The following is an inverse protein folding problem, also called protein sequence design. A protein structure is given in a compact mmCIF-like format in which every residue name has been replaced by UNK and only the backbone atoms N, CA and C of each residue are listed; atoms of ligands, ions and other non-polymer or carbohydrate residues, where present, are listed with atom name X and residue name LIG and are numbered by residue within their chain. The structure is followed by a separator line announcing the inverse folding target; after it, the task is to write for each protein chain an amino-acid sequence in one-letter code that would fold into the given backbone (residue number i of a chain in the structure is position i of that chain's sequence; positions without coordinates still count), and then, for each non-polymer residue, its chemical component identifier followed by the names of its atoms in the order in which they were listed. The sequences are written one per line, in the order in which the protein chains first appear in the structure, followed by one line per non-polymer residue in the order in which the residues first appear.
data_IF_567319359919
#
_entry.id   IF_567319359919
#
_cell.length_a   1.000
_cell.length_b   1.000
_cell.length_c   1.000
_cell.angle_alpha   90.00
_cell.angle_beta   90.00
_cell.angle_gamma   90.00
#
_symmetry.space_group_name_H-M   'P 1'
#
loop_
_entity.id
_entity.type
_entity.pdbx_description
1 polymer ?
#
# COMPACT_ATOMS: atom_id res chain seq x y z
N UNK A 1 -32.42 -33.79 -25.20
CA UNK A 1 -31.74 -34.62 -24.15
C UNK A 1 -29.91 -34.53 -24.32
N UNK A 2 -29.69 -33.41 -24.69
CA UNK A 2 -27.95 -33.06 -24.88
C UNK A 2 -27.65 -32.00 -23.51
N UNK A 3 -28.70 -31.43 -22.66
CA UNK A 3 -28.44 -30.44 -21.27
C UNK A 3 -27.94 -31.40 -20.19
N UNK A 4 -28.60 -32.85 -19.94
CA UNK A 4 -27.90 -33.50 -19.02
C UNK A 4 -26.33 -34.01 -18.64
N UNK A 5 -25.71 -34.21 -19.76
CA UNK A 5 -24.49 -34.46 -19.93
C UNK A 5 -23.41 -33.81 -19.47
N UNK A 6 -23.78 -32.73 -19.44
CA UNK A 6 -22.86 -31.19 -19.26
C UNK A 6 -22.80 -30.93 -17.67
N UNK A 7 -23.60 -31.54 -16.81
CA UNK A 7 -24.10 -31.24 -15.46
C UNK A 7 -23.34 -32.36 -15.13
N UNK A 8 -22.70 -33.21 -14.94
CA UNK A 8 -22.37 -34.60 -14.56
C UNK A 8 -20.57 -34.71 -14.41
N UNK A 9 -19.87 -33.76 -15.52
CA UNK A 9 -18.47 -33.72 -15.43
C UNK A 9 -18.15 -33.08 -14.11
N UNK A 10 -18.66 -32.03 -13.31
CA UNK A 10 -18.58 -31.08 -12.09
C UNK A 10 -18.79 -31.69 -11.16
N UNK A 11 -18.88 -33.10 -11.07
CA UNK A 11 -18.93 -33.81 -9.50
C UNK A 11 -18.13 -34.71 -9.15
N UNK A 12 -16.66 -34.45 -9.95
CA UNK A 12 -15.75 -35.98 -9.31
C UNK A 12 -14.98 -34.97 -8.66
N UNK A 13 -14.74 -33.84 -8.34
CA UNK A 13 -13.56 -33.13 -7.13
C UNK A 13 -14.67 -33.14 -6.01
N UNK A 14 -13.62 -33.45 -4.73
CA UNK A 14 -13.81 -33.61 -3.54
C UNK A 14 -14.85 -31.86 -3.33
N UNK A 15 -15.61 -31.59 -3.36
CA UNK A 15 -16.08 -30.21 -3.52
C UNK A 15 -15.81 -29.53 -2.06
N UNK A 16 -16.24 -30.45 -0.87
CA UNK A 16 -16.78 -30.39 0.35
C UNK A 16 -15.04 -29.33 1.03
N UNK A 17 -13.86 -29.38 0.61
CA UNK A 17 -12.66 -28.92 1.14
C UNK A 17 -12.60 -27.81 0.04
N UNK A 18 -12.66 -27.78 -1.23
CA UNK A 18 -11.99 -27.15 -2.00
C UNK A 18 -13.12 -25.92 -2.42
N UNK A 19 -14.10 -25.14 -1.95
CA UNK A 19 -14.91 -24.72 -1.57
C UNK A 19 -14.84 -23.73 -0.89
N UNK A 20 -14.30 -24.08 0.16
CA UNK A 20 -13.75 -22.93 1.76
C UNK A 20 -12.81 -22.08 1.55
N UNK A 21 -11.79 -23.14 0.64
CA UNK A 21 -10.58 -22.23 0.65
C UNK A 21 -10.36 -21.48 -0.30
N UNK A 22 -11.04 -21.29 -1.61
CA UNK A 22 -10.94 -20.47 -2.93
C UNK A 22 -11.90 -19.27 -3.60
N UNK A 23 -12.68 -19.12 -2.47
CA UNK A 23 -13.54 -18.09 -3.04
C UNK A 23 -12.74 -16.86 -1.81
N UNK A 24 -12.11 -15.93 -2.67
CA UNK A 24 -11.59 -14.48 -2.01
C UNK A 24 -12.57 -13.39 -2.74
N UNK A 25 -12.91 -12.22 -1.95
CA UNK A 25 -13.11 -11.19 -2.87
C UNK A 25 -11.97 -10.22 -2.37
N UNK A 26 -10.80 -10.36 -1.97
CA UNK A 26 -9.73 -9.54 -1.58
C UNK A 26 -9.07 -8.76 -2.42
N UNK A 27 -9.54 -8.76 -3.22
CA UNK A 27 -8.85 -7.71 -4.87
C UNK A 27 -9.59 -6.65 -4.97
N UNK A 28 -10.72 -6.12 -4.10
CA UNK A 28 -11.52 -4.61 -4.13
C UNK A 28 -11.80 -4.33 -2.80
N UNK A 29 -11.36 -2.63 -3.35
CA UNK A 29 -11.30 -1.68 -2.00
C UNK A 29 -12.43 -0.71 -2.53
N UNK A 30 -12.60 -0.02 -1.43
CA UNK A 30 -13.37 1.25 -1.29
C UNK A 30 -15.30 0.88 -1.40
N UNK A 31 -16.28 1.52 -1.57
CA UNK A 31 -17.79 1.27 -1.64
C UNK A 31 -17.87 1.72 -2.68
N UNK A 32 -18.08 3.00 -2.46
CA UNK A 32 -18.28 4.46 -3.72
C UNK A 32 -17.31 4.27 -4.76
N UNK A 33 -15.98 4.87 -4.38
CA UNK A 33 -14.76 5.13 -5.07
C UNK A 33 -14.02 3.60 -4.47
N UNK A 34 -14.43 3.12 -5.63
CA UNK A 34 -13.96 1.53 -5.69
C UNK A 34 -13.25 1.06 -6.81
N UNK A 35 -11.55 0.32 -6.17
CA UNK A 35 -10.34 0.08 -7.15
C UNK A 35 -10.74 -1.62 -7.05
N UNK A 36 -10.63 -2.18 -7.69
CA UNK A 36 -9.62 -3.57 -8.06
C UNK A 36 -8.60 -3.66 -8.75
N UNK A 37 -7.51 -4.44 -8.44
CA UNK A 37 -6.41 -4.39 -8.72
C UNK A 37 -5.90 -5.79 -9.66
N UNK A 38 -5.58 -5.70 -10.25
CA UNK A 38 -5.11 -6.91 -11.54
C UNK A 38 -4.03 -7.43 -12.04
N UNK A 39 -3.08 -8.80 -12.72
CA UNK A 39 -2.40 -8.49 -13.23
C UNK A 39 -0.79 -8.91 -11.82
N UNK A 40 0.32 -9.51 -12.95
CA UNK A 40 1.37 -9.79 -11.89
C UNK A 40 2.55 -9.54 -12.48
N UNK A 41 3.51 -9.86 -12.01
CA UNK A 41 4.53 -9.01 -11.85
C UNK A 41 5.39 -9.90 -13.01
N UNK A 42 5.11 -11.08 -13.67
CA UNK A 42 6.26 -11.71 -14.53
C UNK A 42 4.91 -11.92 -15.45
N UNK A 43 3.69 -11.44 -15.74
CA UNK A 43 2.65 -11.82 -16.80
C UNK A 43 2.58 -10.35 -17.51
N UNK A 44 1.64 -9.99 -18.77
CA UNK A 44 1.84 -9.27 -19.17
C UNK A 44 1.40 -7.56 -18.69
N UNK A 45 1.28 -7.55 -17.36
CA UNK A 45 1.30 -6.09 -16.90
C UNK A 45 0.34 -6.36 -15.31
N UNK A 46 0.58 -5.28 -14.85
CA UNK A 46 -0.14 -5.08 -13.89
C UNK A 46 -1.46 -3.40 -13.86
N UNK A 47 -2.78 -3.63 -13.57
CA UNK A 47 -3.22 -2.97 -13.96
C UNK A 47 -4.78 -2.50 -12.86
N UNK A 48 -5.53 -1.59 -12.54
CA UNK A 48 -6.21 -1.55 -11.84
C UNK A 48 -7.72 -0.73 -13.02
N UNK A 49 -9.08 -1.25 -11.90
CA UNK A 49 -10.22 -0.35 -12.59
C UNK A 49 -10.55 0.19 -11.62
N UNK A 50 -11.08 1.32 -11.21
CA UNK A 50 -11.74 2.35 -10.57
C UNK A 50 -13.06 2.49 -11.16
N UNK A 51 -13.96 2.50 -10.19
CA UNK A 51 -15.59 2.96 -10.45
C UNK A 51 -15.36 3.84 -9.30
N UNK A 52 -16.89 4.64 -9.62
CA UNK A 52 -17.63 5.84 -8.66
C UNK A 52 -17.16 7.20 -9.06
N UNK A 53 -15.81 7.42 -9.89
CA UNK A 53 -14.99 8.26 -10.13
C UNK A 53 -15.80 9.26 -10.85
N UNK A 54 -16.29 10.81 -10.38
CA UNK A 54 -17.19 11.77 -10.73
C UNK A 54 -17.47 12.16 -12.00
N UNK A 55 -17.94 12.41 -12.68
CA UNK A 55 -17.65 12.67 -14.15
C UNK A 55 -16.98 14.46 -14.17
N UNK A 56 -16.02 14.74 -15.34
CA UNK A 56 -15.90 16.32 -15.50
C UNK A 56 -14.85 16.45 -14.39
N UNK A 57 -13.93 15.73 -14.03
CA UNK A 57 -12.83 15.91 -13.40
C UNK A 57 -11.56 16.37 -14.19
N UNK A 58 -11.35 17.06 -14.73
CA UNK A 58 -9.51 17.43 -15.23
C UNK A 58 -8.72 16.60 -14.72
N UNK A 59 -8.25 15.08 -15.43
CA UNK A 59 -7.01 14.18 -15.12
C UNK A 59 -6.62 13.38 -16.36
N UNK A 60 -5.16 13.78 -16.69
CA UNK A 60 -4.72 13.29 -17.33
C UNK A 60 -3.28 12.24 -17.26
N UNK A 61 -2.86 11.89 -18.20
CA UNK A 61 -2.19 10.48 -17.91
C UNK A 61 -0.75 10.71 -16.97
N UNK A 62 -0.32 12.16 -17.40
CA UNK A 62 1.08 12.53 -17.02
C UNK A 62 0.93 13.14 -15.57
N UNK A 63 -0.06 13.50 -14.72
CA UNK A 63 -0.73 13.31 -13.66
C UNK A 63 -0.64 12.46 -12.69
N UNK A 64 -1.11 11.11 -13.28
CA UNK A 64 -1.09 9.69 -12.93
C UNK A 64 0.41 9.42 -12.85
N UNK A 65 1.12 9.77 -13.77
CA UNK A 65 2.52 9.61 -13.79
C UNK A 65 3.65 10.03 -13.29
N UNK A 66 3.23 11.25 -12.53
CA UNK A 66 4.16 11.61 -11.55
C UNK A 66 4.13 11.14 -10.17
N UNK A 67 2.63 10.39 -9.96
CA UNK A 67 2.82 9.39 -8.61
C UNK A 67 3.59 7.80 -8.73
N UNK A 68 3.35 7.57 -10.18
CA UNK A 68 4.38 5.92 -10.57
C UNK A 68 5.37 6.46 -10.83
N UNK A 69 6.07 7.49 -11.36
CA UNK A 69 7.72 7.99 -11.19
C UNK A 69 8.04 8.04 -9.99
N UNK A 70 7.60 8.28 -8.75
CA UNK A 70 7.91 7.87 -7.55
C UNK A 70 8.11 6.88 -6.35
N UNK A 71 6.94 5.73 -7.52
CA UNK A 71 6.81 4.48 -7.71
C UNK A 71 8.00 3.63 -7.77
N UNK A 72 7.95 4.23 -8.84
CA UNK A 72 8.83 3.04 -9.78
C UNK A 72 10.83 2.53 -9.28
N UNK A 73 10.61 1.19 -9.64
CA UNK A 73 11.91 0.37 -9.03
C UNK A 73 12.84 1.29 -9.63
N UNK A 74 14.58 1.33 -9.30
CA UNK A 74 15.70 1.73 -9.33
C UNK A 74 15.69 3.30 -9.51
N UNK A 75 15.23 3.65 -8.13
CA UNK A 75 15.28 5.46 -8.03
C UNK A 75 16.50 5.78 -7.47
N UNK A 76 17.06 4.58 -6.91
CA UNK A 76 18.10 5.02 -5.80
C UNK A 76 19.46 3.58 -5.32
N UNK A 77 20.36 4.00 -4.98
CA UNK A 77 21.18 2.70 -4.95
C UNK A 77 21.25 1.89 -3.69
N UNK A 78 19.99 1.98 -3.30
CA UNK A 78 19.12 1.98 -1.58
C UNK A 78 18.62 0.42 -2.02
N UNK A 79 17.63 0.71 -3.18
CA UNK A 79 16.61 0.44 -3.95
C UNK A 79 17.06 -0.88 -5.03
N UNK A 80 16.23 -1.66 -5.53
CA UNK A 80 16.46 -2.77 -6.45
C UNK A 80 16.84 -2.24 -7.89
N UNK A 81 17.90 -2.87 -8.21
CA UNK A 81 18.25 -2.39 -9.36
C UNK A 81 17.75 -2.65 -11.09
N UNK A 82 16.56 -3.22 -9.96
CA UNK A 82 15.48 -3.08 -11.63
C UNK A 82 15.20 -1.60 -11.76
N UNK A 83 15.32 -1.78 -13.34
CA UNK A 83 14.74 -0.70 -13.85
C UNK A 83 13.20 -0.49 -14.83
N UNK A 84 12.38 -0.52 -14.40
CA UNK A 84 10.97 -0.06 -15.43
C UNK A 84 10.50 1.32 -15.26
N UNK A 85 9.95 2.12 -16.12
CA UNK A 85 9.44 3.14 -16.36
C UNK A 85 8.12 3.42 -15.68
N UNK A 86 7.72 2.20 -15.79
CA UNK A 86 6.10 2.31 -15.25
C UNK A 86 4.96 2.79 -15.45
N UNK A 87 5.29 3.21 -17.23
CA UNK A 87 4.46 3.62 -17.87
C UNK A 87 2.89 3.80 -18.47
N UNK A 88 1.85 4.41 -17.50
CA UNK A 88 0.86 4.27 -17.37
C UNK A 88 -0.06 4.02 -18.47
N UNK A 89 -0.78 2.76 -19.03
CA UNK A 89 -1.64 3.46 -20.26
C UNK A 89 -2.94 3.61 -19.53
N UNK A 90 -4.16 4.82 -20.19
CA UNK A 90 -5.68 4.46 -19.67
C UNK A 90 -6.10 4.40 -20.59
N UNK A 91 -6.71 3.18 -20.46
CA UNK A 91 -8.35 2.43 -21.09
C UNK A 91 -8.93 2.93 -21.44
N UNK A 92 -9.94 3.18 -20.69
CA UNK A 92 -11.30 3.72 -20.52
C UNK A 92 -11.33 5.06 -19.39
N UNK A 93 -13.05 5.87 -19.23
CA UNK A 93 -13.06 6.54 -18.15
C UNK A 93 -12.64 7.89 -18.23
N UNK A 94 -11.46 8.53 -19.29
CA UNK A 94 -11.27 9.39 -19.80
C UNK A 94 -11.93 9.91 -21.04
N UNK A 95 -11.60 11.06 -21.25
CA UNK A 95 -12.20 11.81 -22.99
C UNK A 95 -10.82 11.92 -23.15
N UNK A 96 -10.24 11.86 -24.31
CA UNK A 96 -9.32 12.62 -25.23
C UNK A 96 -8.51 13.67 -24.88
N UNK A 97 -9.66 14.38 -24.28
CA UNK A 97 -9.37 15.78 -23.66
C UNK A 97 -9.02 15.81 -22.04
N UNK A 98 -8.74 14.79 -21.59
CA UNK A 98 -8.79 14.69 -20.59
C UNK A 98 -9.18 15.24 -19.16
N UNK A 99 -10.97 14.44 -19.63
CA UNK A 99 -11.69 14.66 -18.58
C UNK A 99 -12.51 13.48 -18.50
N UNK A 100 -13.18 13.25 -16.70
CA UNK A 100 -13.66 11.84 -16.52
C UNK A 100 -14.84 11.81 -16.42
N UNK A 101 -15.45 10.48 -17.12
CA UNK A 101 -16.69 10.15 -17.86
C UNK A 101 -17.68 9.83 -17.23
N UNK A 102 -17.14 9.76 -15.55
CA UNK A 102 -17.87 9.12 -14.44
C UNK A 102 -18.13 7.58 -14.81
N UNK A 103 -17.25 6.70 -16.07
CA UNK A 103 -17.68 5.63 -16.02
C UNK A 103 -16.31 4.89 -15.67
N UNK A 104 -16.27 3.73 -15.63
CA UNK A 104 -15.10 3.15 -14.99
C UNK A 104 -13.75 3.90 -15.44
N UNK A 105 -12.89 3.87 -14.75
CA UNK A 105 -11.92 3.93 -15.62
C UNK A 105 -10.75 3.01 -15.05
N UNK A 106 -10.13 2.36 -16.78
CA UNK A 106 -8.95 1.11 -16.09
C UNK A 106 -7.57 1.90 -16.80
N UNK A 107 -6.58 1.39 -16.22
CA UNK A 107 -5.62 1.58 -16.12
C UNK A 107 -4.31 0.45 -16.56
N UNK A 108 -3.06 0.61 -17.29
CA UNK A 108 -2.55 -0.78 -17.30
C UNK A 108 -1.66 -0.35 -17.35
N UNK A 109 0.12 -0.87 -16.41
CA UNK A 109 0.88 -1.02 -16.50
C UNK A 109 1.67 -1.97 -17.07
N UNK A 110 2.52 -1.84 -18.63
CA UNK A 110 3.00 -3.38 -18.59
C UNK A 110 4.33 -3.76 -18.46
N UNK A 111 4.58 -4.90 -18.09
CA UNK A 111 6.12 -5.37 -17.68
C UNK A 111 6.70 -5.55 -19.22
N UNK A 112 8.35 -4.84 -18.47
CA UNK A 112 9.14 -5.03 -19.90
C UNK A 112 10.42 -5.96 -19.12
N UNK A 113 10.98 -5.34 -18.44
CA UNK A 113 11.94 -6.02 -17.64
C UNK A 113 11.43 -7.42 -16.42
N UNK A 114 10.99 -8.26 -17.23
CA UNK A 114 10.71 -9.18 -16.34
C UNK A 114 11.41 -10.32 -16.64
N UNK A 115 12.32 -10.73 -15.52
CA UNK A 115 12.99 -11.85 -16.32
C UNK A 115 12.58 -13.49 -15.50
N UNK A 116 12.05 -13.79 -16.01
CA UNK A 116 11.30 -15.23 -16.18
C UNK A 116 12.42 -16.37 -16.04
N UNK A 117 13.56 -16.52 -16.52
CA UNK A 117 14.33 -17.37 -16.22
C UNK A 117 14.99 -17.76 -14.93
N UNK A 118 15.36 -16.29 -14.34
CA UNK A 118 16.35 -16.35 -12.76
C UNK A 118 15.16 -17.26 -11.84
N UNK A 119 13.85 -17.76 -12.12
CA UNK A 119 12.87 -18.55 -11.77
C UNK A 119 12.43 -19.88 -11.93
N UNK A 120 13.03 -19.91 -13.05
CA UNK A 120 12.92 -21.54 -13.73
C UNK A 120 14.32 -22.51 -13.50
N UNK A 121 15.07 -22.04 -12.30
CA UNK A 121 15.86 -23.33 -11.78
C UNK A 121 15.75 -24.57 -10.86
N UNK A 122 15.57 -25.36 -11.17
CA UNK A 122 14.72 -26.54 -10.58
C UNK A 122 14.55 -26.18 -9.18
N UNK A 123 15.56 -25.80 -8.34
CA UNK A 123 15.27 -25.59 -6.89
C UNK A 123 15.07 -24.30 -6.44
N UNK A 124 14.39 -23.55 -7.32
CA UNK A 124 13.63 -22.09 -7.09
C UNK A 124 12.12 -22.81 -7.33
N UNK A 125 11.79 -23.42 -8.13
CA UNK A 125 10.35 -24.32 -8.45
C UNK A 125 9.78 -24.92 -7.27
N UNK A 126 10.54 -25.62 -6.30
CA UNK A 126 9.98 -26.54 -5.48
C UNK A 126 10.63 -25.98 -3.92
N UNK A 127 10.99 -25.12 -3.96
CA UNK A 127 11.53 -24.74 -2.54
C UNK A 127 10.87 -23.12 -1.86
N UNK A 128 10.25 -23.31 -1.02
CA UNK A 128 9.75 -22.12 -0.32
C UNK A 128 10.94 -20.94 0.37
N UNK A 129 10.68 -19.87 -0.16
CA UNK A 129 11.60 -18.72 0.43
C UNK A 129 11.04 -18.33 1.81
N UNK A 130 12.04 -18.78 2.24
CA UNK A 130 11.21 -17.96 4.28
C UNK A 130 10.87 -16.43 3.67
N UNK A 131 9.57 -16.21 4.74
CA UNK A 131 9.41 -14.93 5.02
C UNK A 131 8.52 -14.62 3.23
N UNK A 132 8.15 -15.29 2.65
CA UNK A 132 7.26 -14.77 0.89
C UNK A 132 6.05 -15.52 1.22
N UNK A 133 5.48 -15.25 0.61
CA UNK A 133 3.94 -15.56 0.70
C UNK A 133 3.89 -17.43 -0.16
N UNK A 134 5.16 -18.15 -0.87
CA UNK A 134 5.09 -19.67 -1.38
C UNK A 134 4.06 -20.80 -0.89
N UNK A 135 4.71 -20.72 0.10
CA UNK A 135 3.90 -22.01 0.84
C UNK A 135 2.32 -21.88 1.39
N UNK A 136 2.12 -20.13 1.83
CA UNK A 136 1.01 -20.17 1.97
C UNK A 136 -0.42 -20.06 0.90
N UNK A 137 0.48 -19.67 -0.34
CA UNK A 137 -0.58 -19.33 -1.78
C UNK A 137 -1.12 -21.16 -2.19
N UNK A 138 -0.02 -21.94 -2.19
CA UNK A 138 0.28 -23.33 -2.02
C UNK A 138 -0.61 -23.68 -1.43
N UNK A 139 -0.75 -23.48 -0.03
CA UNK A 139 -1.82 -23.92 1.08
C UNK A 139 -3.06 -23.34 0.52
N UNK A 140 -3.54 -22.26 0.15
CA UNK A 140 -4.67 -21.78 0.11
C UNK A 140 -5.35 -22.00 -1.49
N UNK A 141 -4.52 -22.08 -2.38
CA UNK A 141 -4.80 -21.75 -3.86
C UNK A 141 -4.51 -23.23 -4.61
N UNK A 142 -3.77 -24.20 -3.77
CA UNK A 142 -2.93 -24.95 -4.44
C UNK A 142 -2.08 -24.99 -5.70
N UNK A 143 -1.80 -23.85 -6.00
CA UNK A 143 -0.87 -23.22 -6.86
C UNK A 143 -0.61 -22.20 -6.81
N UNK A 144 0.99 -21.79 -7.01
CA UNK A 144 1.47 -20.16 -6.97
C UNK A 144 2.18 -19.75 -8.22
N UNK A 145 2.20 -18.01 -8.36
CA UNK A 145 3.29 -17.68 -9.17
C UNK A 145 4.75 -17.84 -8.78
N UNK A 146 5.39 -18.89 -9.58
CA UNK A 146 6.72 -18.98 -9.15
C UNK A 146 7.32 -17.68 -9.64
N UNK A 147 7.43 -17.67 -10.46
CA UNK A 147 8.00 -16.44 -10.93
C UNK A 147 7.72 -14.74 -10.56
N UNK A 148 8.34 -14.56 -9.61
CA UNK A 148 8.45 -13.27 -9.06
C UNK A 148 7.26 -12.58 -7.83
N UNK A 149 6.94 -14.14 -7.56
CA UNK A 149 5.43 -14.00 -6.69
C UNK A 149 4.40 -13.97 -6.69
N UNK A 150 3.63 -13.23 -8.14
CA UNK A 150 3.17 -13.37 -8.91
C UNK A 150 2.06 -11.53 -8.10
N UNK A 151 1.00 -12.13 -7.63
CA UNK A 151 -0.61 -11.22 -6.64
C UNK A 151 0.58 -10.55 -5.44
N UNK A 152 1.34 -11.47 -4.85
CA UNK A 152 2.14 -11.15 -3.48
C UNK A 152 3.14 -10.22 -3.67
N UNK A 153 3.29 -9.98 -5.03
CA UNK A 153 5.00 -8.69 -5.22
C UNK A 153 4.37 -7.40 -4.93
N UNK A 154 5.37 -6.42 -4.48
CA UNK A 154 5.55 -5.48 -4.71
C UNK A 154 4.49 -4.54 -5.96
N UNK A 155 5.09 -4.96 -7.20
CA UNK A 155 4.43 -4.54 -8.19
C UNK A 155 3.34 -4.34 -7.94
N UNK A 156 2.56 -5.11 -7.68
CA UNK A 156 0.82 -4.90 -7.77
C UNK A 156 0.47 -3.34 -6.83
N UNK A 157 1.48 -3.09 -6.45
CA UNK A 157 1.10 -1.40 -5.63
C UNK A 157 1.34 -0.43 -6.52
N UNK A 158 1.47 -0.53 -7.85
CA UNK A 158 0.98 0.24 -9.18
C UNK A 158 -0.24 0.86 -9.19
N UNK A 159 -1.07 -0.73 -9.28
CA UNK A 159 -2.40 -0.15 -9.41
C UNK A 159 -3.15 0.56 -8.40
N UNK A 160 -2.34 0.53 -7.19
CA UNK A 160 -3.15 1.19 -5.52
C UNK A 160 -2.38 3.10 -6.04
N UNK A 161 -1.39 2.75 -6.68
CA UNK A 161 -0.78 4.27 -7.14
C UNK A 161 -1.29 4.68 -7.53
N UNK A 162 -1.37 4.26 -8.67
CA UNK A 162 -2.10 5.08 -9.98
C UNK A 162 -3.70 5.19 -9.66
N UNK A 163 -4.42 4.53 -9.14
CA UNK A 163 -5.67 4.64 -8.53
C UNK A 163 -5.60 5.86 -7.30
N UNK A 164 -4.32 6.06 -6.37
CA UNK A 164 -4.53 6.83 -5.73
C UNK A 164 -4.01 8.06 -5.88
N UNK A 165 -3.67 8.80 -7.32
CA UNK A 165 -3.42 10.04 -7.60
C UNK A 165 -4.36 10.36 -8.32
N UNK A 166 -5.94 9.62 -8.58
CA UNK A 166 -7.08 10.05 -9.03
C UNK A 166 -7.70 9.95 -7.69
N UNK A 167 -7.28 9.32 -6.86
CA UNK A 167 -8.44 9.98 -5.49
C UNK A 167 -7.52 11.11 -5.29
N UNK A 168 -6.27 11.48 -4.44
CA UNK A 168 -5.87 12.58 -3.92
C UNK A 168 -6.32 13.79 -4.80
N UNK A 169 -6.31 13.76 -6.39
CA UNK A 169 -7.15 15.19 -6.96
C UNK A 169 -8.55 14.79 -6.67
N UNK A 170 -9.37 13.99 -5.96
CA UNK A 170 -11.11 14.22 -5.96
C UNK A 170 -10.66 14.84 -4.71
N UNK A 171 -9.60 14.22 -3.75
CA UNK A 171 -9.62 15.05 -2.10
C UNK A 171 -8.91 16.66 -2.53
N UNK A 172 -7.77 16.95 -3.22
CA UNK A 172 -7.85 18.31 -3.02
C UNK A 172 -8.96 18.91 -3.62
N UNK A 173 -9.66 18.43 -4.95
CA UNK A 173 -10.91 19.17 -5.16
C UNK A 173 -11.83 19.19 -4.08
N UNK A 174 -11.85 18.65 -3.05
CA UNK A 174 -12.94 18.17 -2.01
C UNK A 174 -13.29 19.17 -1.07
N UNK A 175 -11.75 19.53 -0.65
CA UNK A 175 -11.81 20.31 0.86
C UNK A 175 -10.22 20.29 0.85
N UNK A 176 -8.97 20.85 0.05
CA UNK A 176 -8.02 20.96 -0.49
C UNK A 176 -6.99 20.16 0.70
N UNK A 177 -7.64 18.56 0.80
CA UNK A 177 -7.10 17.77 1.30
C UNK A 177 -5.87 17.32 0.72
N UNK A 178 -4.92 17.34 1.41
CA UNK A 178 -2.97 17.37 1.10
C UNK A 178 -3.03 15.97 1.82
N UNK A 179 -2.38 14.94 1.22
CA UNK A 179 -1.95 13.31 1.55
C UNK A 179 -0.47 13.53 1.20
N UNK A 180 0.72 13.61 2.36
CA UNK A 180 1.56 13.54 2.66
C UNK A 180 2.23 12.43 3.12
N UNK A 181 3.26 11.32 2.40
CA UNK A 181 4.01 10.22 3.60
C UNK A 181 5.60 10.58 3.64
N UNK A 182 6.26 10.15 4.68
CA UNK A 182 7.26 9.91 4.48
C UNK A 182 7.96 8.96 5.54
N UNK A 183 9.47 8.81 5.14
CA UNK A 183 10.19 7.16 6.09
C UNK A 183 10.69 8.63 7.55
N UNK A 184 9.61 7.90 8.57
CA UNK A 184 9.74 8.56 10.16
C UNK A 184 10.84 7.64 10.83
N UNK A 185 11.33 6.33 10.47
CA UNK A 185 12.12 5.66 11.58
C UNK A 185 12.67 4.24 10.77
N UNK A 186 13.74 4.15 10.67
CA UNK A 186 14.68 2.96 10.56
C UNK A 186 15.13 2.40 11.21
N UNK A 187 15.03 1.07 11.67
CA UNK A 187 15.53 0.39 13.10
C UNK A 187 15.08 0.73 13.99
N UNK A 188 15.89 1.71 15.10
CA UNK A 188 15.90 2.39 15.93
C UNK A 188 15.89 3.88 15.99
N UNK A 189 16.26 4.42 14.77
CA UNK A 189 16.64 5.60 13.93
C UNK A 189 15.43 6.24 13.63
N UNK A 190 14.61 6.97 14.55
CA UNK A 190 13.39 7.86 14.56
C UNK A 190 13.90 9.72 14.26
N UNK A 191 13.03 10.24 13.47
CA UNK A 191 12.95 11.22 13.16
C UNK A 191 11.71 12.29 14.13
N UNK A 192 12.36 13.60 14.01
CA UNK A 192 11.28 14.71 14.24
C UNK A 192 10.74 15.83 13.21
N UNK A 193 9.58 15.59 13.26
CA UNK A 193 9.59 16.39 11.70
C UNK A 193 7.88 16.97 12.22
N UNK A 194 7.79 18.01 11.99
CA UNK A 194 6.59 19.16 12.28
C UNK A 194 5.47 18.41 11.25
N UNK A 195 4.38 17.87 11.69
CA UNK A 195 3.00 17.40 10.25
C UNK A 195 2.40 18.51 9.92
N UNK A 196 2.66 19.86 10.21
CA UNK A 196 1.78 21.19 9.68
C UNK A 196 2.40 21.30 8.46
N UNK A 197 3.93 21.40 8.53
CA UNK A 197 4.80 22.32 7.58
C UNK A 197 5.54 21.46 6.69
N UNK A 198 5.93 20.24 6.71
CA UNK A 198 6.94 19.81 5.92
C UNK A 198 5.98 19.42 4.86
N UNK A 199 6.89 19.78 3.56
CA UNK A 199 6.29 19.98 2.21
C UNK A 199 6.90 18.38 1.62
N UNK A 200 6.48 18.03 0.23
CA UNK A 200 6.69 17.12 -0.41
C UNK A 200 8.48 17.11 -1.19
N UNK A 201 8.61 18.30 -1.22
CA UNK A 201 9.96 18.70 -1.53
C UNK A 201 10.76 18.75 -0.43
N UNK A 202 10.55 18.79 0.61
CA UNK A 202 11.07 18.39 1.94
C UNK A 202 11.38 16.92 1.85
N UNK A 203 10.60 15.95 1.72
CA UNK A 203 10.67 14.41 1.71
C UNK A 203 11.34 13.44 0.36
N UNK A 204 11.52 14.51 -0.40
CA UNK A 204 12.33 14.12 -2.15
C UNK A 204 13.53 15.02 -1.81
N UNK A 205 13.88 15.58 -0.80
CA UNK A 205 15.19 16.19 -0.65
C UNK A 205 16.41 15.58 -0.53
N UNK A 206 16.05 13.98 0.23
CA UNK A 206 16.74 12.59 0.18
C UNK A 206 16.63 11.61 -0.74
N UNK A 207 17.58 10.68 -0.78
CA UNK A 207 17.37 9.23 -1.24
C UNK A 207 16.17 8.25 -0.37
N UNK A 208 16.36 8.49 1.16
CA UNK A 208 15.58 8.02 2.44
C UNK A 208 13.82 8.57 2.34
N UNK A 209 14.15 9.35 1.77
CA UNK A 209 12.61 10.13 1.47
C UNK A 209 12.41 10.61 3.40
N UNK A 210 12.90 11.26 4.08
CA UNK A 210 13.14 11.77 5.38
C UNK A 210 12.83 13.35 5.95
N UNK A 211 12.03 14.06 5.96
CA UNK A 211 12.53 15.46 5.54
C UNK A 211 13.44 16.30 7.15
N UNK A 212 13.73 14.93 8.02
CA UNK A 212 14.30 15.73 8.90
C UNK A 212 16.08 14.76 8.41
N UNK A 213 16.84 15.66 7.87
CA UNK A 213 18.04 15.39 6.74
C UNK A 213 18.89 15.34 7.97
N UNK A 214 19.31 15.53 9.14
CA UNK A 214 20.10 15.21 9.76
C UNK A 214 19.76 13.18 10.62
N UNK A 215 18.47 13.07 10.65
CA UNK A 215 17.66 11.69 10.84
C UNK A 215 17.92 10.71 9.80
N UNK A 216 17.74 11.39 8.09
CA UNK A 216 18.02 11.05 7.75
C UNK A 216 19.65 10.39 6.90
N UNK A 217 20.65 11.09 7.13
CA UNK A 217 21.78 10.63 6.84
C UNK A 217 22.14 9.52 7.56
N UNK A 218 21.85 10.11 9.35
CA UNK A 218 21.94 8.38 9.90
C UNK A 218 20.95 7.38 9.50
N UNK A 219 19.79 7.36 8.93
CA UNK A 219 19.00 6.10 8.49
C UNK A 219 19.66 5.74 7.40
N UNK A 220 20.33 6.07 6.81
CA UNK A 220 21.75 6.08 5.18
C UNK A 220 22.53 5.36 5.53
N UNK A 221 23.43 5.99 6.56
CA UNK A 221 24.48 4.78 7.04
C UNK A 221 24.26 3.60 7.67
N UNK A 222 23.06 3.32 8.32
CA UNK A 222 22.29 2.26 8.82
C UNK A 222 21.60 1.54 7.68
N UNK A 223 21.41 1.75 6.56
CA UNK A 223 20.99 0.90 5.56
C UNK A 223 22.25 0.64 4.61
N UNK A 224 23.36 1.49 4.86
CA UNK A 224 24.33 1.07 4.17
C UNK A 224 25.05 -0.13 4.82
N UNK A 225 25.74 0.16 6.36
CA UNK A 225 25.82 -0.54 6.91
C UNK A 225 25.25 -2.24 6.88
N UNK A 226 23.96 -2.21 7.40
CA UNK A 226 23.31 -3.84 7.15
C UNK A 226 23.39 -4.25 5.95
N UNK A 227 23.20 -3.43 4.73
CA UNK A 227 23.45 -4.49 3.19
C UNK A 227 24.69 -4.71 3.09
N UNK A 228 25.77 -3.86 3.28
CA UNK A 228 27.37 -4.17 3.12
C UNK A 228 27.26 -6.01 4.08
N UNK A 229 26.89 -5.94 4.96
CA UNK A 229 26.12 -7.02 5.65
C UNK A 229 25.65 -8.72 5.03
N UNK A 230 25.17 -8.08 3.57
CA UNK A 230 24.25 -8.76 2.61
C UNK A 230 22.89 -9.37 3.36
N UNK A 231 22.43 -8.24 4.57
CA UNK A 231 21.08 -8.12 5.18
C UNK A 231 20.45 -6.91 4.27
N UNK A 232 19.12 -6.96 5.75
CA UNK A 232 17.81 -6.22 5.19
C UNK A 232 17.16 -5.56 6.45
N UNK A 233 17.06 -4.46 6.23
CA UNK A 233 16.26 -3.56 7.58
C UNK A 233 14.92 -3.46 7.12
N UNK A 234 14.34 -3.11 8.20
CA UNK A 234 12.64 -2.59 8.04
C UNK A 234 12.58 -0.94 8.86
N UNK A 235 11.91 -0.47 8.57
CA UNK A 235 11.07 1.01 8.87
C UNK A 235 9.84 1.17 9.61
N UNK A 236 9.78 2.41 9.65
CA UNK A 236 8.39 3.18 9.95
C UNK A 236 8.20 4.30 8.58
N UNK A 237 6.62 4.20 8.10
CA UNK A 237 6.35 5.29 6.74
C UNK A 237 4.97 5.90 7.91
N UNK A 238 5.35 7.31 8.42
CA UNK A 238 4.06 7.97 8.48
C UNK A 238 3.61 8.67 7.40
N UNK A 239 2.58 8.37 7.33
CA UNK A 239 1.15 9.02 6.70
C UNK A 239 0.39 10.77 7.44
N UNK A 240 0.42 11.54 6.52
CA UNK A 240 -0.42 12.72 7.28
C UNK A 240 -1.42 13.39 6.02
N UNK A 241 -2.68 13.19 6.46
CA UNK A 241 -3.42 14.18 5.72
C UNK A 241 -3.80 15.07 6.63
N UNK A 242 -3.58 15.92 5.59
CA UNK A 242 -3.96 17.98 6.47
C UNK A 242 -5.55 18.41 4.98
N UNK A 243 -5.82 19.17 5.95
CA UNK A 243 -7.53 19.59 6.04
C UNK A 243 -8.46 19.07 5.49
N UNK A 244 -8.54 17.73 6.48
CA UNK A 244 -9.48 16.81 6.63
C UNK A 244 -10.87 16.94 7.52
N UNK A 245 -11.58 17.73 6.64
CA UNK A 245 -12.87 18.09 7.58
C UNK A 245 -13.25 17.16 8.75
N UNK A 246 -13.99 17.25 9.69
CA UNK A 246 -14.47 16.58 10.78
C UNK A 246 -15.82 16.02 10.65
N UNK A 247 -16.09 14.61 10.60
CA UNK A 247 -17.31 14.14 10.65
C UNK A 247 -17.02 13.01 9.59
N UNK A 248 -15.95 12.86 9.06
CA UNK A 248 -15.70 11.19 8.07
C UNK A 248 -14.95 10.04 8.99
N UNK A 249 -15.90 9.15 8.44
CA UNK A 249 -16.25 7.78 9.46
C UNK A 249 -17.54 7.10 9.56
N UNK A 250 -17.39 5.87 9.67
CA UNK A 250 -18.73 5.44 9.69
C UNK A 250 -19.15 4.23 11.18
N UNK A 251 -18.49 4.60 12.36
CA UNK A 251 -18.83 3.57 13.10
C UNK A 251 -20.05 2.77 13.30
N UNK A 252 -20.50 1.46 13.82
CA UNK A 252 -18.79 0.77 14.54
C UNK A 252 -17.83 0.28 13.85
N UNK A 253 -18.10 -0.71 13.25
CA UNK A 253 -16.99 -1.47 12.15
C UNK A 253 -16.00 -0.58 11.46
N UNK A 254 -16.54 0.64 10.71
CA UNK A 254 -16.34 1.14 9.21
C UNK A 254 -15.38 2.58 9.66
N UNK A 255 -15.11 2.52 10.92
CA UNK A 255 -14.63 3.72 11.89
C UNK A 255 -13.44 3.94 11.15
N UNK A 256 -13.08 5.07 10.56
CA UNK A 256 -11.77 5.93 9.74
C UNK A 256 -10.69 5.56 10.10
N UNK A 257 -10.35 5.24 10.59
CA UNK A 257 -8.72 4.49 11.05
C UNK A 257 -8.91 2.76 11.41
N UNK A 258 -10.10 2.04 11.42
CA UNK A 258 -10.19 0.98 10.95
C UNK A 258 -10.07 0.57 9.32
N UNK A 259 -10.97 1.17 8.92
CA UNK A 259 -10.80 1.07 6.99
C UNK A 259 -9.27 1.93 6.64
N UNK A 260 -8.45 2.92 6.99
CA UNK A 260 -7.06 3.12 6.87
C UNK A 260 -5.91 1.91 7.39
N UNK A 261 -6.54 1.22 8.31
CA UNK A 261 -5.59 -0.14 9.20
C UNK A 261 -5.90 -1.10 7.63
N UNK A 262 -7.12 -0.63 7.44
CA UNK A 262 -7.43 -2.18 6.38
C UNK A 262 -7.00 -2.17 4.85
N UNK A 263 -6.72 -0.78 4.56
CA UNK A 263 -5.55 -0.74 3.37
C UNK A 263 -4.28 -0.78 3.56
N UNK A 264 -3.69 0.20 4.90
CA UNK A 264 -2.31 0.15 4.97
C UNK A 264 -1.89 -1.39 5.24
N UNK A 265 -2.60 -1.86 5.74
CA UNK A 265 -1.80 -3.32 6.13
C UNK A 265 -1.91 -4.27 5.01
N UNK A 266 -2.88 -4.16 4.02
CA UNK A 266 -3.08 -4.91 2.74
C UNK A 266 -1.25 -4.50 2.01
N UNK A 267 -0.78 -3.58 2.63
CA UNK A 267 0.24 -3.15 1.54
C UNK A 267 1.47 -4.28 1.43
N UNK A 268 2.27 -4.96 0.75
CA UNK A 268 2.97 -6.19 0.82
C UNK A 268 3.92 -5.48 2.07
N UNK A 269 4.61 -6.77 2.75
CA UNK A 269 5.40 -6.16 3.82
C UNK A 269 4.89 -5.61 5.11
N UNK A 270 3.50 -4.57 4.52
CA UNK A 270 3.18 -3.95 6.38
C UNK A 270 2.97 -5.34 7.05
N UNK A 271 3.48 -4.64 8.31
CA UNK A 271 3.10 -5.97 9.87
C UNK A 271 2.42 -4.88 11.05
N UNK A 272 2.61 -3.68 10.99
CA UNK A 272 1.80 -2.76 12.07
C UNK A 272 1.31 -1.54 11.26
N UNK A 273 0.41 -1.32 12.33
CA UNK A 273 -0.57 0.25 12.12
C UNK A 273 -0.75 0.93 13.32
N UNK A 274 -0.42 2.10 13.00
CA UNK A 274 -1.11 3.48 14.42
C UNK A 274 -1.56 4.55 14.12
N UNK A 275 -2.81 4.80 14.59
CA UNK A 275 -2.92 6.03 14.78
C UNK A 275 -3.22 7.53 15.36
N UNK A 276 -2.20 8.45 15.42
CA UNK A 276 -2.01 9.13 16.57
C UNK A 276 -0.58 8.81 17.21
N UNK A 277 -0.55 8.78 18.53
CA UNK A 277 0.54 8.28 19.67
C UNK A 277 0.51 6.59 19.80
N UNK A 278 -0.75 5.69 19.24
CA UNK A 278 -0.58 4.55 18.72
C UNK A 278 -0.21 3.43 19.98
N UNK A 279 0.77 3.39 20.01
CA UNK A 279 1.67 2.39 21.24
C UNK A 279 2.02 3.26 22.53
N UNK A 280 3.15 3.75 21.81
CA UNK A 280 3.99 5.21 22.53
C UNK A 280 2.06 5.89 23.93
N UNK A 281 0.98 5.94 23.17
CA UNK A 281 0.01 6.71 24.08
C UNK A 281 -0.17 5.66 25.40
N UNK A 282 0.11 4.43 25.37
CA UNK A 282 -0.35 3.20 26.33
C UNK A 282 0.70 3.54 27.88
N UNK A 283 1.71 4.48 27.21
CA UNK A 283 2.78 4.62 28.02
C UNK A 283 2.85 6.01 29.11
N UNK A 284 1.24 6.65 28.88
CA UNK A 284 0.85 7.95 29.53
C UNK A 284 -0.51 7.90 29.92
N UNK A 285 -0.65 8.91 31.18
CA UNK A 285 -1.59 8.73 31.85
C UNK A 285 -2.67 9.55 31.06
N UNK A 286 -4.00 9.36 31.21
CA UNK A 286 -5.62 9.78 30.40
C UNK A 286 -5.21 11.48 30.52
N UNK A 287 -4.49 11.69 31.79
CA UNK A 287 -4.63 13.32 31.55
C UNK A 287 -3.47 13.81 30.65
N UNK A 288 -2.08 13.43 30.59
CA UNK A 288 -1.54 13.40 29.66
C UNK A 288 -1.69 13.12 28.20
N UNK A 289 -2.33 12.18 27.93
CA UNK A 289 -2.96 11.38 26.69
C UNK A 289 -3.97 12.37 25.97
N UNK A 290 -5.36 13.16 26.91
CA UNK A 290 -6.35 13.69 26.73
C UNK A 290 -5.92 14.61 25.71
N UNK A 291 -6.43 15.15 24.35
CA UNK A 291 -6.30 16.45 23.89
C UNK A 291 -7.40 17.45 24.03
N UNK A 292 -7.31 17.96 24.99
CA UNK A 292 -7.94 19.31 25.34
C UNK A 292 -8.92 19.91 24.43
N UNK A 293 -10.21 20.31 24.29
CA UNK A 293 -10.35 21.41 23.13
C UNK A 293 -10.37 22.48 23.69
N UNK A 294 -10.88 23.40 22.52
CA UNK A 294 -10.66 24.60 22.41
C UNK A 294 -11.49 25.31 20.86
N UNK A 295 -11.89 26.51 21.34
CA UNK A 295 -12.07 27.16 19.90
C UNK A 295 -12.04 27.63 19.48
N UNK A 296 -11.50 27.78 17.65
CA UNK A 296 -10.25 28.63 17.07
C UNK A 296 -10.86 29.54 17.17
N UNK A 297 -10.52 30.84 17.51
CA UNK A 297 -11.19 32.28 17.19
C UNK A 297 -10.96 32.94 16.02
N UNK A 298 -10.93 32.39 14.75
CA UNK A 298 -10.23 32.88 13.78
C UNK A 298 -11.97 32.16 12.97
N UNK A 299 -11.48 31.15 12.88
CA UNK A 299 -12.65 30.17 12.13
C UNK A 299 -13.93 29.82 12.62
N UNK A 300 -14.18 30.06 14.60
CA UNK A 300 -15.00 29.24 15.15
C UNK A 300 -15.29 27.38 15.07
N UNK A 301 -14.16 27.21 15.08
CA UNK A 301 -14.51 25.51 14.67
C UNK A 301 -13.60 24.98 16.03
N UNK A 302 -14.04 24.14 16.53
CA UNK A 302 -13.44 23.64 17.74
C UNK A 302 -12.19 22.63 17.18
N UNK A 303 -11.47 22.56 17.95
CA UNK A 303 -9.94 21.93 17.93
C UNK A 303 -9.64 21.56 18.99
N UNK A 304 -8.24 20.50 18.88
CA UNK A 304 -7.42 20.15 20.05
C UNK A 304 -6.44 21.12 20.14
N UNK A 305 -5.82 21.27 21.04
CA UNK A 305 -4.45 21.38 21.51
C UNK A 305 -3.12 20.47 20.66
N UNK A 306 -3.47 19.67 21.56
CA UNK A 306 -2.65 18.17 20.75
C UNK A 306 -3.25 17.50 20.05
N UNK A 307 -2.42 16.47 19.18
CA UNK A 307 -3.42 15.94 18.03
C UNK A 307 -3.23 14.25 18.87
N UNK A 308 -2.31 13.54 19.70
CA UNK A 308 -2.25 12.55 20.35
C UNK A 308 -3.51 11.32 19.96
N UNK A 309 -4.69 11.40 19.34
CA UNK A 309 -5.51 10.76 18.78
C UNK A 309 -5.35 10.52 17.02
N UNK A 310 -4.30 11.52 16.45
CA UNK A 310 -3.59 11.23 15.00
C UNK A 310 -5.13 11.65 14.14
N UNK A 311 -6.21 12.80 15.20
CA UNK A 311 -6.90 13.14 13.85
C UNK A 311 -8.46 12.20 14.10
N UNK A 312 -8.69 11.75 14.99
CA UNK A 312 -9.93 10.49 14.68
C UNK A 312 -10.22 10.40 16.05
N UNK A 313 -11.32 10.75 16.27
CA UNK A 313 -12.01 10.22 17.87
C UNK A 313 -12.82 9.55 17.89
N UNK A 314 -13.33 8.18 18.23
CA UNK A 314 -14.65 7.58 18.41
C UNK A 314 -15.00 6.84 16.76
N UNK A 315 -13.65 7.04 16.05
CA UNK A 315 -13.72 5.91 14.77
C UNK A 315 -14.06 7.29 13.17
N UNK A 316 -14.04 8.93 13.98
CA UNK A 316 -14.24 10.22 13.51
C UNK A 316 -13.67 10.86 13.06
N UNK A 317 -13.09 11.85 12.21
CA UNK A 317 -12.01 12.52 11.81
C UNK A 317 -12.34 14.09 12.81
N UNK A 318 -12.06 14.72 13.94
CA UNK A 318 -12.24 15.94 14.11
C UNK A 318 -11.85 17.12 14.02
N UNK A 319 -11.48 17.07 12.66
CA UNK A 319 -10.74 18.10 11.81
C UNK A 319 -9.15 18.51 12.35
N UNK A 320 -8.66 17.85 12.79
CA UNK A 320 -7.25 17.83 12.96
C UNK A 320 -6.54 16.74 11.90
N UNK A 321 -5.16 17.15 11.33
CA UNK A 321 -4.74 16.54 11.08
C UNK A 321 -4.65 14.86 11.01
N UNK A 322 -4.52 13.91 10.40
CA UNK A 322 -4.88 12.38 10.16
C UNK A 322 -3.26 12.11 10.21
N UNK A 323 -3.16 11.44 11.20
CA UNK A 323 -1.31 10.94 11.36
C UNK A 323 -1.51 9.60 11.85
N UNK A 324 -0.97 8.67 11.23
CA UNK A 324 -0.72 7.48 10.77
C UNK A 324 0.55 6.60 10.89
N UNK A 325 0.77 5.73 11.38
CA UNK A 325 2.39 4.99 10.94
C UNK A 325 1.95 3.17 10.58
N UNK A 326 2.88 2.85 9.57
CA UNK A 326 2.73 1.86 9.17
C UNK A 326 4.31 1.46 8.73
N UNK A 327 4.49 -0.07 9.98
CA UNK A 327 5.64 -0.41 10.10
C UNK A 327 6.03 -1.30 9.04
N UNK A 328 7.19 -1.19 8.18
CA UNK A 328 7.53 -2.55 7.17
C UNK A 328 8.37 -3.05 7.65
N UNK A 329 7.93 -4.52 7.87
CA UNK A 329 8.97 -5.53 8.11
C UNK A 329 10.70 -5.51 6.73
N UNK A 330 11.67 -6.21 7.37
CA UNK A 330 13.09 -6.44 6.60
C UNK A 330 12.50 -7.10 5.29
N UNK A 331 13.11 -6.49 4.03
CA UNK A 331 12.84 -7.35 3.21
C UNK A 331 12.66 -9.01 3.49
N UNK A 332 12.62 -9.84 2.60
CA UNK A 332 12.35 -11.31 2.53
C UNK A 332 14.07 -12.01 2.43
N UNK A 333 13.74 -11.25 0.83
CA UNK A 333 15.09 -11.33 -0.15
C UNK A 333 16.51 -10.56 0.47
N UNK A 334 17.26 -12.15 1.02
CA UNK A 334 18.43 -11.12 1.46
C UNK A 334 19.70 -12.11 0.92
N UNK A 335 21.49 -11.51 0.67
CA UNK A 335 22.28 -12.04 0.39
C UNK A 335 22.92 -12.87 1.67
N UNK A 336 22.50 -13.33 2.34
CA UNK A 336 23.19 -14.40 3.67
C UNK A 336 22.20 -15.85 3.14
N UNK A 337 22.72 -16.88 3.98
CA UNK A 337 22.37 -18.39 3.98
C UNK A 337 21.21 -18.27 4.74
N UNK A 338 19.77 -18.87 3.98
CA UNK A 338 18.56 -18.80 4.94
C UNK A 338 18.05 -20.46 4.65
N UNK A 339 17.75 -20.88 5.45
CA UNK A 339 17.39 -22.38 5.72
C UNK A 339 15.85 -22.54 4.55
N UNK A 340 15.71 -22.85 3.46
CA UNK A 340 14.87 -23.48 2.82
C UNK A 340 14.29 -24.95 2.62
N UNK A 341 12.86 -25.22 2.57
CA UNK A 341 12.02 -26.34 3.26
C UNK A 341 11.99 -26.48 1.09
N UNK A 342 12.19 -27.85 0.87
CA UNK A 342 11.50 -28.22 -0.86
C UNK A 342 9.98 -28.72 -0.60
N UNK A 343 9.20 -28.40 -1.56
CA UNK A 343 7.74 -28.57 -1.48
C UNK A 343 7.79 -30.26 -1.14
N UNK A 344 6.85 -30.42 0.09
CA UNK A 344 6.98 -32.17 0.30
C UNK A 344 5.65 -32.45 -0.87
N UNK A 345 6.23 -33.48 -1.68
CA UNK A 345 5.23 -34.10 -2.86
C UNK A 345 3.77 -34.65 -1.53
N UNK A 346 2.85 -34.49 -1.92
CA UNK A 346 2.15 -35.05 -0.65
C UNK A 346 1.73 -34.41 0.78
N UNK A 347 1.06 -33.32 0.86
CA UNK A 347 0.17 -33.37 2.26
C UNK A 347 -1.24 -34.46 1.48
N UNK A 348 -1.42 -35.54 2.20
CA UNK A 348 -2.50 -36.38 2.47
C UNK A 348 -3.71 -36.17 2.28
#
# INVERSE_FOLDING_TARGET
MKLCSALALLVSVPVASALTITMGTGNTFGRVFRISTWGESHGGGVGVTLDGCPPRIPLTREEIQVDLDRRRPGQSRITTPRNEADAVEILSGITPDGITTGTPIAMLVRNKDQRSSDYLDNDMKVAYRPSHADATYDAKYGVRAIAGGGRSSARETIGRVAAGAVARKLLKAYNDIDVLAYVSKVQDIGSDVDHDTFTMEDVDSNIVRCPDQDAADKMLDRIDEIRKSGNSIGGVVTCVARNVPAGLGSPVFDKLEADLAKACMSIPAAKGFESGDGFEGTLLTGKDHNDEFYIDQKTGATRTKTNRSGGIQGGISNGENIVVHVAFKPTSTIGQAQVRIKEVDEVP
#
